data_IF_951478048104
#
_entry.id   IF_951478048104
#
_cell.length_a   1.000
_cell.length_b   1.000
_cell.length_c   1.000
_cell.angle_alpha   90.00
_cell.angle_beta   90.00
_cell.angle_gamma   90.00
#
_symmetry.space_group_name_H-M   'P 1'
#
loop_
_entity.id
_entity.type
_entity.pdbx_description
1 polymer ?
#
# COMPACT_ATOMS: atom_id res chain seq x y z
N UNK A 1 18.34 -50.82 -26.09
CA UNK A 1 19.04 -50.07 -25.03
C UNK A 1 19.42 -49.34 -25.68
N UNK A 2 18.92 -47.74 -24.85
CA UNK A 2 18.83 -47.27 -23.24
C UNK A 2 19.89 -45.96 -23.50
N UNK A 3 18.73 -45.04 -23.17
CA UNK A 3 19.11 -43.78 -22.73
C UNK A 3 19.92 -42.92 -23.90
N UNK A 4 19.91 -41.07 -24.00
CA UNK A 4 19.56 -40.36 -22.88
C UNK A 4 19.24 -39.45 -24.21
N UNK A 5 17.79 -39.12 -24.14
CA UNK A 5 17.71 -37.65 -24.72
C UNK A 5 17.72 -36.62 -23.34
N UNK A 6 19.29 -35.84 -23.87
CA UNK A 6 19.31 -34.87 -22.65
C UNK A 6 18.39 -33.77 -22.70
N UNK A 7 17.43 -33.58 -22.60
CA UNK A 7 16.32 -32.71 -22.91
C UNK A 7 16.86 -31.01 -21.32
N UNK A 8 17.35 -31.12 -21.60
CA UNK A 8 18.14 -29.75 -20.24
C UNK A 8 17.02 -28.62 -20.59
N UNK A 9 15.73 -29.17 -19.84
CA UNK A 9 14.70 -27.88 -19.49
C UNK A 9 15.39 -27.12 -18.68
N UNK A 10 15.93 -25.78 -19.51
CA UNK A 10 16.19 -24.50 -19.18
C UNK A 10 14.87 -24.08 -18.23
N UNK A 11 15.01 -24.63 -17.03
CA UNK A 11 14.19 -23.84 -15.50
C UNK A 11 14.94 -22.50 -15.83
N UNK A 12 14.75 -21.60 -16.87
CA UNK A 12 14.72 -19.90 -16.00
C UNK A 12 13.99 -19.76 -15.18
N UNK A 13 14.55 -19.77 -13.71
CA UNK A 13 14.15 -19.25 -12.54
C UNK A 13 14.07 -18.09 -12.74
N UNK A 14 13.12 -17.51 -13.27
CA UNK A 14 12.12 -16.29 -12.67
C UNK A 14 12.04 -16.78 -11.10
N UNK A 15 13.27 -16.21 -10.52
CA UNK A 15 12.90 -15.76 -8.73
C UNK A 15 12.05 -14.94 -8.98
N UNK A 16 10.77 -15.28 -8.81
CA UNK A 16 9.43 -14.29 -8.48
C UNK A 16 10.27 -13.93 -7.29
N UNK A 17 10.64 -12.92 -6.84
CA UNK A 17 10.81 -11.67 -5.71
C UNK A 17 9.33 -12.12 -5.16
N UNK A 18 9.18 -13.16 -4.38
CA UNK A 18 8.21 -13.10 -3.45
C UNK A 18 7.88 -11.82 -2.63
N UNK A 19 7.33 -10.95 -2.78
CA UNK A 19 7.06 -9.73 -2.23
C UNK A 19 6.05 -10.65 -1.01
N UNK A 20 6.92 -10.94 -0.11
CA UNK A 20 6.38 -10.93 1.48
C UNK A 20 5.64 -9.59 1.97
N UNK A 21 4.36 -10.17 2.30
CA UNK A 21 3.35 -9.28 2.33
C UNK A 21 2.97 -9.28 3.97
N UNK A 22 2.48 -8.62 5.05
CA UNK A 22 1.91 -8.89 6.60
C UNK A 22 1.16 -10.07 6.56
N UNK A 23 1.37 -10.33 7.77
CA UNK A 23 0.69 -12.02 8.24
C UNK A 23 -0.69 -11.56 7.95
N UNK A 24 -1.45 -10.80 8.29
CA UNK A 24 -3.15 -10.18 8.08
C UNK A 24 -3.17 -9.74 6.60
N UNK A 25 -2.38 -9.31 5.77
CA UNK A 25 -2.54 -8.99 4.14
C UNK A 25 -2.85 -10.89 3.45
N UNK A 26 -1.45 -11.72 4.28
CA UNK A 26 -1.10 -12.78 3.39
C UNK A 26 -2.79 -13.75 3.74
N UNK A 27 -2.92 -13.21 5.06
CA UNK A 27 -4.21 -14.23 5.34
C UNK A 27 -5.34 -14.19 4.64
N UNK A 28 -5.63 -12.65 4.23
CA UNK A 28 -6.69 -12.15 3.62
C UNK A 28 -6.73 -12.32 1.80
N UNK A 29 -5.45 -12.59 1.78
CA UNK A 29 -5.80 -13.04 0.19
C UNK A 29 -5.57 -14.34 0.40
N UNK A 30 -5.63 -15.31 1.00
CA UNK A 30 -5.78 -16.69 1.05
C UNK A 30 -6.62 -17.17 1.23
N UNK A 31 -7.52 -16.69 1.79
CA UNK A 31 -9.09 -16.87 1.75
C UNK A 31 -10.02 -15.76 1.27
N UNK A 32 -10.30 -15.78 -0.44
CA UNK A 32 -10.69 -15.01 -1.17
C UNK A 32 -12.30 -15.11 -0.45
N UNK A 33 -12.68 -13.62 0.61
CA UNK A 33 -14.36 -13.73 0.62
C UNK A 33 -14.86 -12.31 0.10
N UNK A 34 -16.38 -12.59 -1.03
CA UNK A 34 -17.02 -11.92 -1.48
C UNK A 34 -17.13 -10.84 -0.49
N UNK A 35 -16.65 -9.38 -0.15
CA UNK A 35 -16.94 -8.32 0.57
C UNK A 35 -18.52 -8.42 0.88
N UNK A 36 -19.05 -8.43 2.14
CA UNK A 36 -20.79 -8.36 2.00
C UNK A 36 -20.32 -6.79 3.09
N UNK A 37 -19.16 -6.11 3.38
CA UNK A 37 -19.48 -4.85 4.48
C UNK A 37 -18.38 -3.97 3.57
N UNK A 38 -18.45 -2.81 3.43
CA UNK A 38 -17.98 -2.12 3.29
C UNK A 38 -17.23 -0.31 3.89
N UNK A 39 -16.65 -0.04 3.58
CA UNK A 39 -16.21 0.71 3.80
C UNK A 39 -15.37 2.33 3.07
N UNK A 40 -15.38 3.66 3.26
CA UNK A 40 -15.28 4.72 2.63
C UNK A 40 -14.05 5.26 2.89
N UNK A 41 -13.29 5.34 2.22
CA UNK A 41 -11.73 6.01 2.11
C UNK A 41 -11.48 7.09 0.86
N UNK A 42 -11.62 8.40 1.18
CA UNK A 42 -10.84 9.29 1.10
C UNK A 42 -9.25 9.84 0.79
N UNK A 43 -8.35 9.81 -0.37
CA UNK A 43 -6.97 9.53 -0.53
C UNK A 43 -6.89 11.04 -1.20
N UNK A 44 -5.98 11.96 -0.03
CA UNK A 44 -5.57 12.98 -0.51
C UNK A 44 -4.30 13.21 -0.81
N UNK A 45 -3.76 13.73 -2.15
CA UNK A 45 -2.62 13.53 -2.51
C UNK A 45 -2.04 15.18 -2.05
N UNK A 46 -0.64 14.85 -1.62
CA UNK A 46 0.50 15.50 -0.48
C UNK A 46 1.72 16.17 -1.94
N UNK A 47 0.88 17.56 -2.34
CA UNK A 47 1.86 18.04 -3.03
C UNK A 47 3.29 18.64 -2.66
N UNK A 48 4.50 18.07 -2.63
CA UNK A 48 5.70 19.16 -1.96
C UNK A 48 5.96 19.78 -2.91
N UNK A 49 6.77 20.99 -2.20
CA UNK A 49 7.57 22.06 -2.48
C UNK A 49 7.74 22.12 -3.62
N UNK A 50 8.35 20.91 -4.50
CA UNK A 50 8.56 20.78 -6.16
C UNK A 50 7.43 20.75 -7.18
N UNK A 51 6.11 20.67 -6.30
CA UNK A 51 4.55 19.96 -7.41
C UNK A 51 4.70 18.59 -8.12
N UNK A 52 5.78 17.71 -6.81
CA UNK A 52 6.14 16.32 -7.59
C UNK A 52 5.44 15.61 -6.43
N UNK A 53 5.04 14.45 -6.70
CA UNK A 53 4.45 12.97 -5.93
C UNK A 53 5.01 11.70 -6.83
N UNK A 54 5.71 11.11 -6.37
CA UNK A 54 6.13 9.78 -7.38
C UNK A 54 4.91 8.91 -6.67
N UNK A 55 4.24 8.56 -6.03
CA UNK A 55 3.13 7.54 -5.35
C UNK A 55 2.36 8.21 -4.74
N UNK A 56 0.91 7.90 -5.08
CA UNK A 56 -0.05 8.40 -3.82
C UNK A 56 -1.35 7.34 -4.37
N UNK A 57 -1.34 6.24 -3.05
CA UNK A 57 -2.33 5.49 -3.21
C UNK A 57 -2.18 4.50 -2.13
N UNK A 58 -3.23 3.35 -2.30
CA UNK A 58 -3.04 2.11 -0.78
C UNK A 58 -3.59 0.86 -1.83
N UNK A 59 -3.31 0.03 -1.33
CA UNK A 59 -3.45 -1.66 -2.26
C UNK A 59 -4.40 -1.71 -1.04
N UNK A 60 -5.84 -2.02 -1.63
CA UNK A 60 -6.56 -2.76 -1.75
C UNK A 60 -7.08 -4.37 -1.66
N UNK A 61 -7.59 -5.42 -0.91
CA UNK A 61 -7.78 -6.36 -1.13
C UNK A 61 -9.19 -6.24 -1.57
N UNK A 62 -9.51 -6.74 -2.75
CA UNK A 62 -10.72 -7.03 -3.20
C UNK A 62 -10.80 -8.72 -4.24
N UNK A 63 -11.73 -9.52 -4.01
CA UNK A 63 -11.44 -10.78 -4.89
C UNK A 63 -10.48 -11.47 -4.34
N UNK A 64 -9.63 -11.15 -3.45
CA UNK A 64 -8.39 -12.15 -3.00
C UNK A 64 -7.48 -11.33 -3.82
N UNK A 65 -7.06 -10.59 -4.46
CA UNK A 65 -6.19 -9.59 -5.35
C UNK A 65 -6.09 -8.47 -4.33
N UNK A 66 -4.69 -7.84 -4.74
CA UNK A 66 -4.34 -6.42 -4.17
C UNK A 66 -4.75 -5.72 -5.47
N UNK A 67 -5.42 -4.38 -5.43
CA UNK A 67 -5.50 -3.77 -6.22
C UNK A 67 -5.43 -2.42 -5.94
N UNK A 68 -4.74 -1.67 -6.65
CA UNK A 68 -4.28 -0.23 -6.58
C UNK A 68 -5.70 0.64 -6.18
N UNK A 69 -5.40 1.73 -5.75
CA UNK A 69 -6.30 2.55 -5.61
C UNK A 69 -5.57 3.76 -5.10
N UNK A 70 -5.80 5.08 -5.91
CA UNK A 70 -5.35 6.27 -5.66
C UNK A 70 -4.96 6.78 -7.18
N UNK A 71 -3.58 7.45 -6.82
CA UNK A 71 -2.77 8.42 -7.84
C UNK A 71 -1.83 7.30 -7.79
N UNK A 72 -1.40 7.17 -9.30
CA UNK A 72 -0.26 6.92 -9.71
C UNK A 72 0.33 7.77 -10.74
N UNK A 73 1.37 7.91 -10.67
CA UNK A 73 2.28 8.83 -11.77
C UNK A 73 3.02 7.85 -12.54
N UNK A 74 2.69 8.91 -14.36
CA UNK A 74 3.38 8.37 -15.05
C UNK A 74 4.47 9.10 -16.00
N UNK A 75 5.29 10.13 -15.84
CA UNK A 75 6.53 11.21 -16.34
C UNK A 75 5.84 12.31 -16.32
N UNK A 76 5.85 13.14 -16.86
CA UNK A 76 5.35 14.52 -16.97
C UNK A 76 3.89 14.83 -17.34
N UNK A 77 3.29 13.87 -17.10
CA UNK A 77 1.92 14.21 -17.68
C UNK A 77 1.27 12.96 -16.44
N UNK A 78 0.64 13.68 -15.70
CA UNK A 78 -0.54 12.63 -14.73
C UNK A 78 -1.89 12.26 -15.16
N UNK A 79 -1.55 10.70 -15.26
CA UNK A 79 -2.82 9.94 -16.15
C UNK A 79 -3.17 9.51 -14.92
N UNK A 80 -4.66 9.54 -14.10
CA UNK A 80 -4.80 9.12 -12.81
C UNK A 80 -5.57 7.50 -13.41
N UNK A 81 -5.27 6.46 -12.73
CA UNK A 81 -5.72 5.40 -13.07
C UNK A 81 -6.74 5.14 -11.32
N UNK A 82 -8.42 4.64 -12.00
CA UNK A 82 -9.48 5.05 -10.86
C UNK A 82 -10.60 6.48 -10.42
N UNK A 83 -9.98 6.88 -11.03
CA UNK A 83 -10.49 8.73 -10.69
C UNK A 83 -12.31 9.03 -11.32
N UNK A 84 -12.90 9.00 -10.26
CA UNK A 84 -14.02 8.93 -10.69
C UNK A 84 -14.48 10.49 -11.56
N UNK A 85 -14.73 10.29 -12.95
CA UNK A 85 -15.06 11.54 -13.89
C UNK A 85 -16.18 12.30 -13.27
N UNK A 86 -15.95 12.69 -12.21
CA UNK A 86 -16.76 14.11 -11.90
C UNK A 86 -16.92 15.41 -11.89
N UNK A 87 -17.72 16.27 -12.08
CA UNK A 87 -17.44 17.64 -12.47
C UNK A 87 -16.90 18.31 -11.46
N UNK A 88 -16.93 17.79 -10.09
CA UNK A 88 -16.35 18.06 -8.76
C UNK A 88 -14.89 18.25 -8.99
N UNK A 89 -13.96 17.54 -9.81
CA UNK A 89 -12.42 17.34 -10.05
C UNK A 89 -11.89 18.45 -10.72
N UNK A 90 -12.81 19.25 -11.44
CA UNK A 90 -12.03 21.07 -12.14
C UNK A 90 -12.30 21.56 -11.02
N UNK A 91 -12.81 21.65 -10.07
CA UNK A 91 -13.21 22.44 -8.90
C UNK A 91 -12.49 22.06 -7.47
N UNK A 92 -11.86 21.11 -7.14
CA UNK A 92 -11.18 20.65 -6.37
C UNK A 92 -9.48 21.32 -7.03
N UNK A 93 -9.06 20.62 -8.34
CA UNK A 93 -8.46 21.59 -8.79
C UNK A 93 -8.15 22.70 -8.86
N UNK A 94 -9.04 23.57 -8.93
CA UNK A 94 -8.99 24.90 -8.44
C UNK A 94 -8.85 25.34 -7.32
N UNK A 95 -9.37 24.59 -6.23
CA UNK A 95 -9.19 25.09 -4.44
C UNK A 95 -8.19 24.39 -4.08
N UNK A 96 -7.03 23.37 -4.37
CA UNK A 96 -6.44 22.46 -4.06
C UNK A 96 -6.86 21.96 -3.07
N UNK A 97 -7.63 21.28 -3.38
CA UNK A 97 -8.69 20.02 -2.80
C UNK A 97 -9.11 18.88 -2.98
N UNK A 98 -7.85 18.56 -4.33
CA UNK A 98 -7.69 16.95 -4.29
C UNK A 98 -7.83 15.76 -3.58
N UNK A 99 -9.13 15.03 -3.88
CA UNK A 99 -8.99 13.52 -2.97
C UNK A 99 -9.69 12.70 -4.13
N UNK A 100 -9.27 11.23 -4.13
CA UNK A 100 -10.19 10.56 -4.70
C UNK A 100 -10.35 9.76 -3.56
N UNK A 101 -12.48 9.73 -3.76
CA UNK A 101 -12.92 8.51 -3.17
C UNK A 101 -13.42 7.23 -3.60
N UNK A 102 -13.14 6.38 -2.79
CA UNK A 102 -13.25 4.78 -2.70
C UNK A 102 -14.34 4.20 -1.64
N UNK A 103 -15.35 3.31 -2.52
CA UNK A 103 -15.69 2.67 -1.73
C UNK A 103 -14.63 1.17 -1.59
N UNK A 104 -14.31 0.58 -0.56
CA UNK A 104 -13.68 -1.19 -0.33
C UNK A 104 -14.47 -1.91 0.81
N UNK A 105 -13.77 -2.98 0.52
CA UNK A 105 -13.98 -3.82 1.66
C UNK A 105 -13.60 -3.57 2.85
N UNK A 106 -14.71 -4.06 3.97
CA UNK A 106 -14.60 -3.66 5.28
C UNK A 106 -13.66 -4.72 5.67
N UNK A 107 -13.30 -4.51 7.12
CA UNK A 107 -12.73 -5.70 7.71
C UNK A 107 -11.22 -6.53 6.91
N UNK A 108 -10.62 -6.10 5.90
CA UNK A 108 -9.65 -6.19 5.46
C UNK A 108 -8.92 -5.57 5.35
N UNK A 109 -7.40 -5.71 5.41
CA UNK A 109 -6.10 -4.97 5.45
C UNK A 109 -6.40 -4.30 4.23
N UNK A 110 -5.86 -2.85 4.41
CA UNK A 110 -5.59 -1.64 3.59
C UNK A 110 -4.28 -1.57 3.62
N UNK A 111 -3.35 -1.20 2.82
CA UNK A 111 -1.70 -1.12 2.81
C UNK A 111 -1.82 0.21 2.36
N UNK A 112 -1.19 1.13 3.75
CA UNK A 112 -0.94 2.23 3.17
C UNK A 112 0.69 2.95 2.79
N UNK A 113 1.23 1.92 3.03
CA UNK A 113 2.81 1.91 2.71
C UNK A 113 3.58 1.13 3.02
N UNK A 114 5.32 1.87 3.07
CA UNK A 114 6.30 0.87 3.57
C UNK A 114 7.07 2.04 3.95
N UNK A 115 7.74 1.44 5.19
CA UNK A 115 9.09 1.82 5.92
C UNK A 115 10.60 1.26 5.82
N UNK A 116 11.15 1.95 6.31
CA UNK A 116 12.07 0.89 6.44
C UNK A 116 12.61 1.92 8.14
N UNK A 117 13.36 0.78 8.15
CA UNK A 117 13.96 0.96 10.24
C UNK A 117 15.29 0.40 10.04
N UNK A 118 16.71 0.75 10.50
CA UNK A 118 17.89 0.53 10.13
C UNK A 118 17.98 -0.01 12.03
N UNK A 119 18.66 -0.64 12.44
CA UNK A 119 18.63 -1.44 13.67
C UNK A 119 20.33 -1.84 13.39
N UNK A 120 21.32 -1.86 13.95
CA UNK A 120 22.53 -1.77 14.49
C UNK A 120 22.98 -2.16 15.31
N UNK A 121 23.90 -3.89 15.46
CA UNK A 121 24.30 -3.61 17.11
C UNK A 121 25.57 -3.10 17.31
N UNK A 122 25.33 -2.42 18.46
CA UNK A 122 26.81 -1.60 18.99
C UNK A 122 27.74 -2.50 19.63
N UNK A 123 27.43 -3.82 19.70
CA UNK A 123 28.04 -4.26 20.49
C UNK A 123 29.80 -4.59 19.63
N UNK A 124 29.77 -4.57 18.55
CA UNK A 124 31.68 -5.01 17.74
C UNK A 124 32.03 -3.67 16.75
N UNK A 125 33.56 -4.04 16.88
CA UNK A 125 34.41 -3.18 16.38
C UNK A 125 33.40 -3.46 14.56
N UNK A 126 32.97 -4.05 13.72
CA UNK A 126 32.06 -3.77 12.90
C UNK A 126 30.68 -4.20 13.34
N UNK A 127 30.40 -3.28 13.11
CA UNK A 127 28.82 -3.21 13.42
C UNK A 127 27.80 -3.60 12.06
N UNK A 128 27.06 -5.14 12.57
CA UNK A 128 26.14 -5.27 12.30
C UNK A 128 25.01 -4.79 11.94
N UNK A 129 24.61 -3.64 10.63
CA UNK A 129 23.78 -3.30 10.74
C UNK A 129 21.96 -3.93 9.78
N UNK A 130 21.45 -4.38 10.08
CA UNK A 130 19.93 -4.97 9.35
C UNK A 130 18.82 -3.70 9.15
N UNK A 131 18.50 -3.65 7.88
CA UNK A 131 17.25 -2.72 7.41
C UNK A 131 16.12 -3.64 7.39
N UNK A 132 15.45 -3.55 8.32
CA UNK A 132 13.97 -4.13 8.01
C UNK A 132 12.93 -3.53 7.45
N UNK A 133 12.19 -3.87 6.39
CA UNK A 133 11.21 -3.24 5.92
C UNK A 133 9.80 -3.62 6.56
N UNK A 134 9.18 -2.70 6.65
CA UNK A 134 7.82 -2.51 7.25
C UNK A 134 6.50 -2.44 6.01
N UNK A 135 5.52 -3.17 6.26
CA UNK A 135 4.41 -3.33 5.69
C UNK A 135 3.31 -2.04 6.19
N UNK A 136 2.78 -1.00 6.19
CA UNK A 136 2.09 -0.28 7.55
C UNK A 136 0.57 -0.69 6.52
N UNK A 137 -0.10 -1.01 7.11
CA UNK A 137 -1.78 -1.54 7.31
C UNK A 137 -2.72 -0.87 8.56
N UNK A 138 -4.16 -0.91 7.91
CA UNK A 138 -4.82 -0.37 8.78
C UNK A 138 -6.10 -1.82 8.57
N UNK A 139 -7.17 -1.69 9.47
CA UNK A 139 -8.12 -2.63 8.78
C UNK A 139 -9.46 -1.19 9.33
N UNK A 140 -10.29 -1.13 8.17
CA UNK A 140 -11.51 0.02 8.17
C UNK A 140 -12.50 -1.09 8.59
N UNK A 141 -13.42 -0.22 9.54
CA UNK A 141 -14.72 -1.22 9.48
C UNK A 141 -15.42 -0.71 8.86
N UNK A 142 -16.99 -1.98 9.09
CA UNK A 142 -17.77 -1.12 8.33
C UNK A 142 -18.58 0.03 8.23
N UNK A 143 -18.86 1.06 7.52
CA UNK A 143 -19.69 1.68 7.42
C UNK A 143 -18.98 3.43 7.90
N UNK A 144 -17.75 3.26 8.11
CA UNK A 144 -17.13 3.94 8.45
C UNK A 144 -16.63 4.99 7.19
N UNK A 145 -16.10 6.02 7.75
CA UNK A 145 -15.30 6.89 6.61
C UNK A 145 -14.07 7.15 6.98
N UNK A 146 -12.82 7.22 6.12
CA UNK A 146 -11.44 7.22 6.50
C UNK A 146 -11.02 8.37 5.44
N UNK A 147 -9.99 9.38 5.93
CA UNK A 147 -9.27 10.05 5.04
C UNK A 147 -7.48 9.67 5.41
N UNK A 148 -6.92 9.63 4.25
CA UNK A 148 -5.31 8.99 4.35
C UNK A 148 -4.83 10.13 3.03
N UNK A 149 -3.87 10.79 4.07
CA UNK A 149 -2.94 11.94 4.00
C UNK A 149 -1.72 11.20 4.08
N UNK A 150 -0.76 12.08 3.12
CA UNK A 150 0.54 11.23 3.27
C UNK A 150 1.10 10.18 2.85
N UNK A 151 0.45 8.99 2.66
CA UNK A 151 0.25 7.90 2.35
C UNK A 151 0.10 7.24 3.27
N UNK A 152 0.87 7.28 4.96
CA UNK A 152 0.63 6.36 6.20
C UNK A 152 -0.52 7.24 6.93
N UNK A 153 -0.62 8.32 6.71
CA UNK A 153 -1.71 8.95 8.02
C UNK A 153 -2.98 8.86 8.01
N UNK A 154 -3.92 8.25 8.37
CA UNK A 154 -5.19 7.36 8.17
C UNK A 154 -5.82 8.44 9.62
N UNK A 155 -7.19 9.11 8.82
CA UNK A 155 -7.91 9.42 10.20
C UNK A 155 -9.46 8.68 9.80
N UNK A 156 -10.04 8.56 10.83
CA UNK A 156 -11.40 8.16 10.55
C UNK A 156 -11.97 9.34 10.97
N UNK A 157 -12.84 9.71 10.22
CA UNK A 157 -13.87 10.75 9.89
C UNK A 157 -15.42 10.50 10.76
N UNK A 158 -16.02 11.03 11.95
CA UNK A 158 -17.04 11.08 12.03
C UNK A 158 -18.13 11.98 11.33
N UNK A 159 -19.62 11.67 12.07
CA UNK A 159 -20.96 11.87 11.15
C UNK A 159 -20.94 13.52 11.11
N UNK A 160 -19.72 14.21 11.98
CA UNK A 160 -19.78 16.10 12.39
C UNK A 160 -19.04 15.89 11.15
N UNK A 161 -18.02 15.49 10.50
CA UNK A 161 -16.83 15.73 9.69
C UNK A 161 -15.40 15.71 10.28
N UNK A 162 -15.74 15.53 12.00
CA UNK A 162 -14.28 15.40 12.76
C UNK A 162 -13.42 14.44 12.92
N UNK A 163 -12.33 15.06 12.65
CA UNK A 163 -11.08 13.93 12.45
C UNK A 163 -10.36 13.52 13.54
N UNK A 164 -10.53 12.10 13.48
CA UNK A 164 -9.68 11.39 14.66
C UNK A 164 -8.54 10.47 13.93
N UNK A 165 -6.83 11.09 14.46
CA UNK A 165 -6.44 9.90 13.38
C UNK A 165 -6.41 8.37 14.47
N UNK A 166 -6.25 7.46 13.46
CA UNK A 166 -5.79 6.42 13.96
C UNK A 166 -4.31 5.54 13.04
N UNK A 167 -3.48 4.86 14.17
CA UNK A 167 -2.83 3.93 13.99
C UNK A 167 -2.59 3.13 13.27
N UNK A 168 -1.66 3.07 11.99
CA UNK A 168 -1.29 2.03 11.04
C UNK A 168 -0.21 0.92 11.60
N UNK A 169 -1.07 -0.74 11.81
CA UNK A 169 0.03 -1.53 11.98
C UNK A 169 1.00 -1.73 11.49
N UNK A 170 1.88 -1.69 11.72
CA UNK A 170 3.56 -2.63 11.11
C UNK A 170 4.30 -3.49 11.51
N UNK A 171 3.91 -4.47 10.21
CA UNK A 171 4.70 -5.40 10.19
C UNK A 171 6.16 -5.74 9.19
N UNK A 172 7.25 -6.21 9.88
CA UNK A 172 8.48 -6.83 8.59
C UNK A 172 8.00 -7.88 7.88
N UNK A 173 7.93 -7.26 6.81
CA UNK A 173 7.50 -8.20 5.62
C UNK A 173 9.55 -8.30 5.17
N UNK A 174 10.46 -8.12 5.04
CA UNK A 174 11.45 -8.30 5.14
C UNK A 174 12.40 -7.83 5.29
N UNK A 175 13.79 -8.05 5.74
CA UNK A 175 14.90 -8.03 6.68
C UNK A 175 16.41 -8.36 5.69
N UNK A 176 17.62 -7.45 5.55
CA UNK A 176 18.52 -7.45 4.89
C UNK A 176 19.52 -7.03 6.05
N UNK A 177 20.71 -7.27 5.69
CA UNK A 177 21.83 -7.31 6.02
C UNK A 177 22.76 -5.98 5.66
N UNK A 178 23.20 -5.06 5.85
CA UNK A 178 23.89 -3.65 5.30
C UNK A 178 25.38 -4.02 5.79
N UNK A 179 26.43 -3.91 4.91
CA UNK A 179 27.81 -4.24 5.02
C UNK A 179 27.77 -2.21 5.35
N UNK A 180 28.72 -1.75 6.05
CA UNK A 180 29.40 -0.79 6.07
C UNK A 180 30.91 -0.82 5.66
#
# INVERSE_FOLDING_TARGET
MFLLILSTMLFSGCAIFETKHSKAVENALAKPSTPTEFAYIRIFPTINEHGKNNYLGVEIIENGQLKFVGFKWYGNKSISLGMPHSTYYKSALKNNELFGEYIIPANLPVIVGYVNSKSCSSAWIFPTCFIHRYERYFIPEANKNYDIINEYHVYEIDKFGNKKKIDSTGEIINSWKTIK
#
